data_IF_195002280852
#
_entry.id   IF_195002280852
#
_cell.length_a   1.000
_cell.length_b   1.000
_cell.length_c   1.000
_cell.angle_alpha   90.00
_cell.angle_beta   90.00
_cell.angle_gamma   90.00
#
_symmetry.space_group_name_H-M   'P 1'
#
loop_
_entity.id
_entity.type
_entity.pdbx_description
1 polymer ?
#
# COMPACT_ATOMS: atom_id res chain seq x y z
N UNK A 1 5.32 5.89 -10.34
CA UNK A 1 6.10 6.89 -9.40
C UNK A 1 7.57 6.27 -10.07
N UNK A 2 7.96 4.92 -10.13
CA UNK A 2 9.14 5.18 -10.56
C UNK A 2 9.35 5.63 -11.56
N UNK A 3 8.64 5.27 -12.51
CA UNK A 3 9.03 6.31 -14.20
C UNK A 3 9.26 7.55 -14.01
N UNK A 4 8.08 8.54 -13.22
CA UNK A 4 8.63 9.67 -13.21
C UNK A 4 9.57 10.31 -12.37
N UNK A 5 10.45 9.72 -11.44
CA UNK A 5 11.50 9.41 -10.62
C UNK A 5 12.64 9.36 -11.74
N UNK A 6 12.18 8.08 -12.70
CA UNK A 6 13.54 8.05 -13.70
C UNK A 6 13.65 9.31 -14.64
N UNK A 7 12.84 9.71 -15.34
CA UNK A 7 12.30 10.75 -15.89
C UNK A 7 12.47 11.99 -15.80
N UNK A 8 12.41 12.57 -14.28
CA UNK A 8 12.31 13.81 -13.60
C UNK A 8 13.94 13.75 -13.38
N UNK A 9 14.72 12.65 -12.70
CA UNK A 9 16.37 12.76 -12.58
C UNK A 9 16.00 13.20 -11.12
N UNK A 10 14.42 13.04 -10.23
CA UNK A 10 14.46 13.64 -8.66
C UNK A 10 14.10 12.35 -8.39
N UNK A 11 14.91 12.40 -7.18
CA UNK A 11 14.24 11.61 -5.76
C UNK A 11 12.81 11.52 -4.98
N UNK A 12 12.00 10.61 -5.29
CA UNK A 12 11.10 11.17 -4.85
C UNK A 12 10.43 10.40 -3.81
N UNK A 13 11.69 9.60 -2.93
CA UNK A 13 11.79 8.89 -1.48
C UNK A 13 10.47 7.76 -1.81
N UNK A 14 10.32 7.10 -2.70
CA UNK A 14 9.28 5.89 -2.61
C UNK A 14 9.62 5.08 -2.29
N UNK A 15 8.95 4.59 -1.32
CA UNK A 15 9.22 3.28 0.14
C UNK A 15 7.80 2.17 -0.23
N UNK A 16 8.16 0.95 -1.28
CA UNK A 16 6.98 0.19 -0.92
C UNK A 16 7.11 -1.02 -0.09
N UNK A 17 6.59 -0.55 1.09
CA UNK A 17 6.70 -1.40 2.28
C UNK A 17 5.76 -2.66 2.55
N UNK A 18 4.79 -2.45 1.58
CA UNK A 18 3.38 -2.96 1.79
C UNK A 18 2.34 -2.18 2.44
N UNK A 19 1.31 -2.52 3.02
CA UNK A 19 0.41 -1.76 3.77
C UNK A 19 -0.30 -3.17 4.23
N UNK A 20 -0.91 -2.93 5.43
CA UNK A 20 -1.98 -3.59 6.09
C UNK A 20 -3.35 -3.00 6.77
N UNK A 21 -4.37 -2.79 5.71
CA UNK A 21 -5.91 -2.64 6.97
C UNK A 21 -6.12 -3.82 7.96
N UNK A 22 -6.08 -3.22 8.91
CA UNK A 22 -6.68 -4.09 10.09
C UNK A 22 -8.28 -4.09 10.43
N UNK A 23 -8.59 -5.21 10.89
CA UNK A 23 -10.02 -5.20 11.23
C UNK A 23 -10.06 -5.83 13.16
N UNK A 24 -10.71 -5.73 13.80
CA UNK A 24 -10.78 -5.97 15.00
C UNK A 24 -12.90 -5.97 15.05
N UNK A 25 -13.47 -5.17 14.28
CA UNK A 25 -14.88 -5.77 14.10
C UNK A 25 -15.68 -6.49 13.28
N UNK A 26 -16.49 -6.65 13.48
CA UNK A 26 -16.72 -7.92 12.67
C UNK A 26 -17.47 -7.69 10.75
N UNK A 27 -17.93 -6.46 11.00
CA UNK A 27 -18.62 -5.22 10.01
C UNK A 27 -17.16 -5.04 8.94
N UNK A 28 -16.01 -4.29 10.10
CA UNK A 28 -15.10 -3.92 9.28
C UNK A 28 -14.56 -5.60 8.60
N UNK A 29 -14.46 -6.61 9.26
CA UNK A 29 -13.55 -7.67 8.41
C UNK A 29 -14.54 -8.21 7.18
N UNK A 30 -15.98 -8.72 7.26
CA UNK A 30 -16.37 -8.51 6.28
C UNK A 30 -15.84 -7.77 4.94
N UNK A 31 -16.12 -6.07 5.42
CA UNK A 31 -15.64 -5.18 4.44
C UNK A 31 -14.57 -5.26 3.67
N UNK A 32 -13.48 -6.04 4.68
CA UNK A 32 -11.90 -6.02 4.05
C UNK A 32 -12.22 -7.50 2.86
N UNK A 33 -13.18 -8.44 3.57
CA UNK A 33 -13.20 -9.41 2.84
C UNK A 33 -13.79 -9.39 1.04
N UNK A 34 -14.72 -8.52 1.26
CA UNK A 34 -15.00 -8.00 0.35
C UNK A 34 -14.35 -7.10 -0.77
N UNK A 35 -13.78 -6.12 -0.46
CA UNK A 35 -12.69 -5.52 -0.88
C UNK A 35 -11.38 -6.54 -1.49
N UNK A 36 -11.56 -7.47 -0.88
CA UNK A 36 -10.17 -7.97 -1.16
C UNK A 36 -10.90 -9.35 -2.73
N UNK A 37 -12.29 -9.76 -2.38
CA UNK A 37 -12.74 -10.59 -3.60
C UNK A 37 -12.75 -8.82 -5.01
N UNK A 38 -13.31 -8.07 -4.93
CA UNK A 38 -13.02 -6.82 -5.83
C UNK A 38 -11.50 -7.14 -6.32
N UNK A 39 -10.40 -7.09 -5.41
CA UNK A 39 -8.99 -6.81 -6.10
C UNK A 39 -8.93 -8.34 -7.01
N UNK A 40 -9.32 -9.31 -6.21
CA UNK A 40 -9.43 -10.80 -7.19
C UNK A 40 -9.96 -10.83 -8.85
N UNK A 41 -11.03 -10.02 -8.67
CA UNK A 41 -12.28 -9.95 -9.45
C UNK A 41 -11.00 -8.61 -10.76
N UNK A 42 -10.47 -7.94 -10.44
CA UNK A 42 -9.66 -7.40 -11.76
C UNK A 42 -8.26 -7.36 -11.52
N UNK A 43 -8.05 -8.61 -10.71
CA UNK A 43 -6.41 -9.29 -11.29
C UNK A 43 -5.39 -8.42 -10.58
N UNK A 44 -5.77 -8.38 -9.10
CA UNK A 44 -4.75 -7.70 -8.61
C UNK A 44 -4.44 -8.82 -7.44
N UNK A 45 -3.24 -9.63 -7.53
CA UNK A 45 -2.48 -10.43 -7.33
C UNK A 45 -1.90 -9.98 -5.67
N UNK A 46 -1.50 -8.48 -5.33
CA UNK A 46 -0.68 -8.78 -4.41
C UNK A 46 -1.43 -7.99 -3.19
N UNK A 47 -2.46 -8.52 -2.94
CA UNK A 47 -3.42 -8.29 -2.09
C UNK A 47 -3.38 -9.64 -1.49
N UNK A 48 -3.57 -9.79 -0.24
CA UNK A 48 -4.24 -10.90 0.28
C UNK A 48 -4.34 -10.95 1.88
N UNK A 49 -5.75 -11.69 1.87
CA UNK A 49 -6.13 -11.74 3.22
C UNK A 49 -5.19 -12.23 4.15
N UNK A 50 -5.19 -11.56 5.69
CA UNK A 50 -3.87 -11.45 6.18
C UNK A 50 -4.36 -12.12 8.08
N UNK A 51 -4.11 -13.38 8.72
CA UNK A 51 -4.17 -13.49 10.05
C UNK A 51 -3.67 -12.47 11.27
N UNK A 52 -4.20 -12.63 11.96
CA UNK A 52 -3.45 -11.51 13.54
C UNK A 52 -1.70 -12.04 13.56
N UNK A 53 -1.60 -13.41 13.56
CA UNK A 53 -0.24 -14.01 13.58
C UNK A 53 0.73 -13.24 12.48
N UNK A 54 -0.01 -13.06 11.17
CA UNK A 54 1.08 -12.85 10.42
C UNK A 54 1.01 -11.30 10.10
N UNK A 55 0.02 -10.44 10.91
CA UNK A 55 0.29 -9.11 10.70
C UNK A 55 1.24 -8.74 11.78
N UNK A 56 1.41 -9.24 13.18
CA UNK A 56 2.21 -9.12 14.24
C UNK A 56 3.59 -9.66 13.53
N UNK A 57 3.97 -10.61 12.76
CA UNK A 57 4.94 -10.97 11.46
C UNK A 57 5.04 -9.92 10.29
N UNK A 58 4.31 -8.73 10.08
CA UNK A 58 4.64 -7.75 9.09
C UNK A 58 4.81 -6.62 9.69
N UNK A 59 4.60 -6.38 11.11
CA UNK A 59 4.98 -5.32 11.83
C UNK A 59 4.81 -5.45 13.40
N UNK A 60 5.88 -5.92 14.20
CA UNK A 60 5.99 -6.47 15.36
C UNK A 60 5.73 -5.70 16.26
N UNK A 61 5.45 -4.20 16.12
CA UNK A 61 5.32 -3.21 17.01
C UNK A 61 3.56 -3.29 17.50
N UNK A 62 2.93 -3.82 16.17
CA UNK A 62 1.66 -3.51 16.58
C UNK A 62 1.15 -4.74 17.50
N UNK A 63 -0.05 -4.23 18.49
CA UNK A 63 -1.04 -5.15 18.85
C UNK A 63 -2.11 -6.13 18.38
N UNK A 64 -2.13 -7.27 18.54
CA UNK A 64 -2.90 -7.94 17.59
C UNK A 64 -4.26 -8.36 18.77
N UNK A 65 -4.25 -8.05 19.56
CA UNK A 65 -5.24 -8.13 20.99
C UNK A 65 -6.45 -7.69 20.35
N UNK A 66 -7.36 -8.93 20.17
CA UNK A 66 -8.62 -8.53 19.73
C UNK A 66 -9.09 -8.31 18.15
N UNK A 67 -7.92 -8.50 17.32
CA UNK A 67 -8.05 -8.50 16.01
C UNK A 67 -8.58 -9.93 15.23
N UNK A 68 -9.49 -9.45 13.93
CA UNK A 68 -9.78 -11.04 13.57
C UNK A 68 -8.92 -11.66 12.16
N UNK A 69 -8.55 -10.16 11.80
CA UNK A 69 -7.70 -10.24 10.54
C UNK A 69 -6.93 -8.79 9.83
N UNK A 70 -6.66 -9.10 8.41
CA UNK A 70 -6.05 -8.14 7.48
C UNK A 70 -6.40 -8.17 6.47
N UNK A 71 -6.51 -6.78 6.02
CA UNK A 71 -5.80 -7.06 3.96
C UNK A 71 -4.45 -6.88 4.15
N UNK A 72 -3.77 -7.38 3.24
CA UNK A 72 -2.23 -6.42 3.44
C UNK A 72 -2.04 -6.69 1.63
N UNK A 73 -1.35 -5.67 1.04
CA UNK A 73 -1.40 -5.64 -0.03
C UNK A 73 0.60 -4.72 -0.22
N UNK A 74 1.30 -5.75 -0.91
CA UNK A 74 2.40 -5.65 -1.17
C UNK A 74 3.25 -4.33 -1.79
N UNK A 75 1.88 -3.81 -2.61
CA UNK A 75 1.90 -2.84 -3.64
C UNK A 75 1.57 -1.21 -2.88
N UNK A 76 1.49 -1.76 -1.87
CA UNK A 76 1.81 -0.35 -0.64
C UNK A 76 2.77 0.42 -0.46
N UNK A 77 2.50 1.56 0.14
CA UNK A 77 4.20 2.42 0.58
C UNK A 77 3.87 3.86 0.92
N UNK A 78 4.45 4.37 0.90
CA UNK A 78 4.30 5.77 0.79
C UNK A 78 5.79 6.40 0.17
N UNK A 79 5.55 8.23 0.06
CA UNK A 79 6.54 8.81 -1.01
C UNK A 79 6.77 10.17 -0.34
N UNK A 80 7.63 10.71 -0.80
CA UNK A 80 7.39 12.22 -0.73
C UNK A 80 6.67 13.00 -1.53
N UNK A 81 5.40 13.96 -1.13
CA UNK A 81 4.80 14.60 -2.03
C UNK A 81 5.55 15.73 -2.47
N UNK A 82 6.49 16.45 -1.27
CA UNK A 82 7.41 17.85 -2.10
C UNK A 82 7.92 17.22 -3.40
N UNK A 83 8.81 16.05 -3.03
CA UNK A 83 9.55 15.97 -4.45
C UNK A 83 8.68 15.11 -5.78
N UNK A 84 7.91 14.95 -5.04
CA UNK A 84 7.01 14.03 -6.07
C UNK A 84 6.23 15.31 -7.12
N UNK A 85 5.86 16.28 -6.46
CA UNK A 85 5.21 17.09 -7.14
C UNK A 85 6.21 17.96 -8.35
N UNK A 86 8.02 17.98 -7.69
CA UNK A 86 8.60 19.00 -8.39
C UNK A 86 9.26 17.84 -9.51
N UNK A 87 9.02 16.64 -9.25
CA UNK A 87 9.57 15.69 -10.25
C UNK A 87 8.67 15.20 -11.49
N UNK A 88 6.83 15.94 -11.38
CA UNK A 88 6.03 16.05 -12.50
C UNK A 88 6.21 17.23 -12.72
N UNK A 89 7.05 18.16 -12.01
CA UNK A 89 7.42 19.46 -12.64
C UNK A 89 8.38 19.61 -13.77
N UNK A 90 9.16 18.72 -13.11
CA UNK A 90 10.33 18.71 -14.17
C UNK A 90 10.16 17.81 -15.72
N UNK A 91 9.78 16.45 -15.12
CA UNK A 91 9.44 15.90 -16.53
C UNK A 91 8.18 16.94 -17.20
N UNK A 92 7.58 17.43 -17.23
CA UNK A 92 6.82 17.76 -17.54
C UNK A 92 7.35 19.08 -18.98
N UNK A 93 8.29 19.90 -18.36
CA UNK A 93 9.42 21.10 -19.01
C UNK A 93 10.23 20.02 -19.59
N UNK A 94 10.46 18.97 -19.80
CA UNK A 94 11.46 17.90 -20.31
C UNK A 94 10.55 17.55 -21.62
N UNK A 95 9.58 17.44 -21.41
CA UNK A 95 8.58 17.28 -22.95
C UNK A 95 7.89 18.53 -23.35
N UNK A 96 8.19 19.61 -22.97
CA UNK A 96 7.79 20.89 -24.23
C UNK A 96 6.59 21.23 -23.51
#
# INVERSE_FOLDING_TARGET
>A
YREIEAESGWDIGLHMTGGVNIASDPARWEWLKSAWAVFQSVGIETARLVTPDEIKAICPIVDVTGVLGGLHDSNEGHLDPYGTTHAYAGAAKKRG
#
